data_IF_871265013638
#
_entry.id   IF_871265013638
#
_cell.length_a   1.000
_cell.length_b   1.000
_cell.length_c   1.000
_cell.angle_alpha   90.00
_cell.angle_beta   90.00
_cell.angle_gamma   90.00
#
_symmetry.space_group_name_H-M   'P 1'
#
loop_
_entity.id
_entity.type
_entity.pdbx_description
1 polymer ?
#
# COMPACT_ATOMS: atom_id res chain seq x y z
N UNK A 1 73.63 7.13 -94.42
CA UNK A 1 73.99 7.73 -95.35
C UNK A 1 72.53 8.04 -96.47
N UNK A 2 72.28 8.78 -97.04
CA UNK A 2 73.20 9.89 -98.15
C UNK A 2 71.95 10.72 -98.94
N UNK A 3 72.24 12.23 -99.15
CA UNK A 3 72.42 13.10 -100.03
C UNK A 3 71.21 12.40 -100.98
N UNK A 4 70.40 13.84 -101.22
CA UNK A 4 69.89 14.85 -102.55
C UNK A 4 68.83 15.41 -101.72
N UNK A 5 68.50 16.77 -100.91
CA UNK A 5 68.99 17.76 -101.05
C UNK A 5 70.03 18.45 -102.17
N UNK A 6 69.49 18.91 -103.29
CA UNK A 6 70.08 20.14 -103.92
C UNK A 6 69.32 20.14 -105.41
N UNK A 7 68.23 19.69 -105.65
CA UNK A 7 67.41 19.54 -106.49
C UNK A 7 66.07 20.79 -106.15
N UNK A 8 66.08 21.17 -104.62
CA UNK A 8 65.23 22.41 -103.79
C UNK A 8 65.82 23.14 -104.36
N UNK A 9 64.96 24.65 -104.19
CA UNK A 9 64.79 26.00 -105.13
C UNK A 9 64.60 26.35 -107.00
N UNK A 10 64.69 25.40 -107.20
CA UNK A 10 64.20 25.27 -108.65
C UNK A 10 62.80 25.37 -108.56
N UNK A 11 62.28 24.61 -108.27
CA UNK A 11 60.76 23.92 -108.19
C UNK A 11 60.07 25.22 -107.12
N UNK A 12 60.36 25.90 -106.41
CA UNK A 12 59.93 26.19 -105.38
C UNK A 12 59.32 27.80 -105.43
N UNK A 13 60.25 28.37 -106.78
CA UNK A 13 59.98 30.09 -106.78
C UNK A 13 58.62 29.68 -108.25
N UNK A 14 58.60 28.61 -108.86
CA UNK A 14 57.21 28.45 -109.88
C UNK A 14 56.46 28.29 -109.60
N UNK A 15 55.99 27.11 -108.47
CA UNK A 15 55.20 26.85 -107.56
C UNK A 15 54.53 27.90 -107.40
N UNK A 16 55.60 28.70 -106.45
CA UNK A 16 54.87 29.82 -105.34
C UNK A 16 53.26 31.16 -105.96
N UNK A 17 53.96 31.44 -107.33
CA UNK A 17 53.16 31.96 -108.08
C UNK A 17 51.67 31.29 -108.79
N UNK A 18 51.81 29.97 -109.30
CA UNK A 18 50.78 29.05 -109.47
C UNK A 18 49.94 29.25 -108.22
N UNK A 19 50.36 28.72 -106.56
CA UNK A 19 49.32 28.93 -105.49
C UNK A 19 48.76 30.01 -105.35
N UNK A 20 48.81 31.41 -105.27
CA UNK A 20 48.58 32.21 -105.03
C UNK A 20 47.50 32.49 -105.68
N UNK A 21 47.31 32.01 -107.32
CA UNK A 21 46.00 32.51 -108.19
C UNK A 21 45.04 31.50 -107.81
N UNK A 22 45.37 30.22 -107.62
CA UNK A 22 44.24 29.27 -107.51
C UNK A 22 43.28 29.53 -106.03
N UNK A 23 44.03 29.94 -105.04
CA UNK A 23 43.41 29.79 -103.57
C UNK A 23 42.33 31.09 -103.44
N UNK A 24 42.36 32.31 -104.81
CA UNK A 24 41.26 33.30 -104.58
C UNK A 24 40.00 32.93 -105.24
N UNK A 25 40.57 31.66 -105.97
CA UNK A 25 39.37 31.43 -106.96
C UNK A 25 38.39 30.09 -106.35
N UNK A 26 38.96 29.54 -105.16
CA UNK A 26 37.79 28.56 -104.37
C UNK A 26 37.92 29.16 -103.29
N UNK A 27 37.37 30.38 -102.93
CA UNK A 27 36.65 30.17 -101.89
C UNK A 27 35.28 29.76 -101.08
N UNK A 28 35.16 29.22 -99.64
CA UNK A 28 34.47 28.41 -99.26
C UNK A 28 32.79 28.60 -99.16
N UNK A 29 32.27 28.49 -100.93
CA UNK A 29 31.07 28.26 -101.05
C UNK A 29 30.66 26.17 -100.74
N UNK A 30 30.79 26.15 -99.07
CA UNK A 30 30.13 24.71 -98.99
C UNK A 30 28.25 24.75 -99.48
N UNK A 31 28.57 23.11 -99.16
CA UNK A 31 26.59 22.90 -99.73
C UNK A 31 25.83 23.89 -98.26
N UNK A 32 25.19 24.13 -98.11
CA UNK A 32 23.83 24.00 -97.34
C UNK A 32 23.31 23.00 -97.03
N UNK A 33 23.76 22.02 -96.11
CA UNK A 33 23.26 20.79 -95.26
C UNK A 33 22.44 21.18 -94.88
N UNK A 34 21.00 20.95 -94.75
CA UNK A 34 19.90 21.16 -93.83
C UNK A 34 20.20 20.43 -92.79
N UNK A 35 20.57 21.55 -91.28
CA UNK A 35 20.37 20.31 -90.30
C UNK A 35 19.18 20.67 -89.39
N UNK A 36 18.56 19.60 -89.53
CA UNK A 36 17.15 19.25 -88.70
C UNK A 36 17.17 18.57 -87.55
N UNK A 37 17.32 19.74 -86.50
CA UNK A 37 18.27 19.19 -85.16
C UNK A 37 16.68 18.59 -84.27
N UNK A 38 17.08 17.51 -83.94
CA UNK A 38 16.05 16.32 -83.00
C UNK A 38 16.30 17.13 -81.73
N UNK A 39 14.61 17.51 -81.13
CA UNK A 39 14.65 17.66 -80.22
C UNK A 39 14.56 16.96 -79.53
N UNK A 40 16.03 16.56 -78.75
CA UNK A 40 15.50 14.76 -77.47
C UNK A 40 14.45 15.54 -76.86
N UNK A 41 13.36 14.06 -75.70
CA UNK A 41 12.54 14.74 -75.54
C UNK A 41 12.88 14.82 -73.59
N UNK A 42 12.07 15.93 -73.40
CA UNK A 42 12.55 16.55 -72.31
C UNK A 42 12.29 15.60 -71.20
N UNK A 43 13.14 15.49 -70.03
CA UNK A 43 13.34 14.32 -69.15
C UNK A 43 12.71 14.69 -68.03
N UNK A 44 11.45 14.91 -67.74
CA UNK A 44 10.35 15.28 -66.34
C UNK A 44 11.09 14.30 -65.36
N UNK A 45 11.61 14.45 -64.32
CA UNK A 45 11.56 14.23 -62.95
C UNK A 45 10.32 13.48 -62.04
N UNK A 46 10.11 12.37 -62.52
CA UNK A 46 9.14 11.81 -61.26
C UNK A 46 9.45 11.13 -60.18
N UNK A 47 8.82 11.21 -59.16
CA UNK A 47 9.13 10.79 -57.65
C UNK A 47 8.00 10.04 -57.30
N UNK A 48 8.24 8.86 -56.98
CA UNK A 48 7.43 7.67 -56.31
C UNK A 48 7.06 7.63 -54.90
N UNK A 49 5.81 8.25 -55.07
CA UNK A 49 4.66 8.16 -54.25
C UNK A 49 4.76 6.83 -52.84
N UNK A 50 5.21 7.35 -52.09
CA UNK A 50 5.63 6.38 -50.89
C UNK A 50 4.19 6.24 -50.02
N UNK A 51 4.04 5.39 -49.32
CA UNK A 51 2.50 5.02 -48.72
C UNK A 51 2.98 5.76 -47.44
N UNK A 52 1.57 6.69 -47.09
CA UNK A 52 1.70 7.14 -45.32
C UNK A 52 1.68 6.91 -44.05
N UNK A 53 2.17 5.30 -44.27
CA UNK A 53 2.13 4.24 -43.29
C UNK A 53 3.27 4.90 -42.67
N UNK A 54 4.08 5.51 -43.01
CA UNK A 54 5.12 6.11 -42.23
C UNK A 54 5.05 7.57 -41.81
N UNK A 55 4.03 8.57 -41.58
CA UNK A 55 3.21 9.18 -41.34
C UNK A 55 2.09 9.04 -40.56
N UNK A 56 2.29 8.03 -39.51
CA UNK A 56 1.51 8.20 -38.28
C UNK A 56 2.45 9.13 -37.69
N UNK A 57 1.53 10.43 -37.11
CA UNK A 57 1.94 11.57 -36.38
C UNK A 57 1.87 11.05 -34.91
N UNK A 58 3.24 10.77 -34.29
CA UNK A 58 3.10 10.60 -33.19
C UNK A 58 2.53 11.48 -32.02
N UNK A 59 1.54 11.22 -31.14
CA UNK A 59 0.84 11.74 -30.80
C UNK A 59 1.22 11.92 -29.33
N UNK A 60 1.98 12.61 -28.55
CA UNK A 60 3.09 12.23 -27.35
C UNK A 60 1.99 13.74 -26.42
N UNK A 61 1.42 12.69 -25.42
CA UNK A 61 0.17 13.26 -24.35
C UNK A 61 1.42 13.09 -23.00
N UNK A 62 1.71 14.60 -22.33
CA UNK A 62 2.27 14.25 -21.25
C UNK A 62 1.11 14.57 -20.34
N UNK A 63 1.21 14.14 -18.63
CA UNK A 63 0.52 13.83 -17.66
C UNK A 63 1.58 13.96 -16.46
N UNK A 64 0.97 14.48 -15.28
CA UNK A 64 1.50 14.51 -13.72
C UNK A 64 1.08 13.04 -13.20
N UNK A 65 1.81 11.99 -12.28
CA UNK A 65 1.19 11.25 -11.60
C UNK A 65 1.67 11.90 -10.41
N UNK A 66 0.36 11.58 -9.47
CA UNK A 66 0.49 12.36 -8.11
C UNK A 66 0.06 11.09 -7.05
N UNK A 67 0.58 11.20 -5.86
CA UNK A 67 0.13 10.00 -4.97
C UNK A 67 -1.62 10.10 -4.92
N UNK A 68 -2.11 8.83 -4.95
CA UNK A 68 -3.57 8.38 -4.41
C UNK A 68 -4.03 9.23 -3.12
N UNK A 69 -3.41 9.04 -1.71
CA UNK A 69 -3.25 9.25 -0.97
C UNK A 69 -2.29 9.64 -0.43
N UNK A 70 -1.78 10.61 1.14
CA UNK A 70 -0.83 11.14 1.46
C UNK A 70 -1.69 10.89 2.93
N UNK A 71 -0.82 10.32 3.64
CA UNK A 71 -1.54 10.44 5.46
C UNK A 71 0.00 10.70 6.04
N UNK A 72 -0.55 11.06 7.23
CA UNK A 72 0.72 11.32 8.03
C UNK A 72 0.43 10.50 9.61
N UNK A 73 1.06 9.71 9.67
CA UNK A 73 1.17 8.95 10.91
C UNK A 73 1.14 9.43 12.31
N UNK A 74 0.81 9.48 12.90
CA UNK A 74 0.78 9.84 14.66
C UNK A 74 0.39 9.27 15.31
N UNK A 75 1.23 8.84 16.22
CA UNK A 75 1.23 8.42 17.92
C UNK A 75 -0.40 8.41 18.12
N UNK A 76 -1.37 7.49 18.66
CA UNK A 76 -2.97 7.70 19.08
C UNK A 76 -2.83 7.87 20.66
N UNK A 77 -1.61 7.19 21.08
CA UNK A 77 -1.27 6.81 22.43
C UNK A 77 0.23 7.96 22.40
N UNK A 78 0.52 8.60 24.08
CA UNK A 78 1.49 8.98 24.43
C UNK A 78 2.42 8.11 25.12
N UNK A 79 3.88 8.17 24.31
CA UNK A 79 4.86 6.74 24.99
C UNK A 79 6.03 7.31 24.37
N UNK A 80 6.74 6.91 24.50
CA UNK A 80 8.62 7.04 24.50
C UNK A 80 8.71 5.83 23.52
N UNK A 81 9.06 6.14 22.11
CA UNK A 81 9.93 5.11 21.39
C UNK A 81 11.08 4.43 21.53
N UNK A 82 10.92 3.17 21.65
CA UNK A 82 11.68 2.16 22.10
C UNK A 82 12.80 2.01 20.45
N UNK A 83 12.06 1.52 19.67
CA UNK A 83 12.50 1.31 18.36
C UNK A 83 11.85 1.84 17.16
N UNK A 84 13.05 2.20 16.07
CA UNK A 84 11.89 2.58 14.54
C UNK A 84 12.33 1.31 13.83
N UNK A 85 11.55 0.27 13.01
CA UNK A 85 11.87 -0.45 12.73
C UNK A 85 11.74 -0.40 10.82
N UNK A 86 11.44 0.75 10.37
CA UNK A 86 11.85 0.92 8.91
C UNK A 86 12.72 2.55 8.69
N UNK A 87 13.39 2.20 8.02
CA UNK A 87 13.57 3.07 7.40
C UNK A 87 13.18 4.07 5.54
N UNK A 88 14.05 4.95 5.91
CA UNK A 88 13.14 6.42 4.86
C UNK A 88 13.74 5.59 2.98
N UNK A 89 12.04 5.69 2.73
CA UNK A 89 12.18 5.02 1.28
C UNK A 89 12.18 3.48 1.01
N UNK A 90 11.34 2.59 2.45
CA UNK A 90 10.72 1.16 2.44
C UNK A 90 9.64 1.66 1.82
N UNK A 91 9.39 0.21 1.59
CA UNK A 91 8.20 -0.35 0.90
C UNK A 91 7.31 -0.95 2.02
N UNK A 92 6.13 -0.44 2.77
CA UNK A 92 5.46 -0.92 3.87
C UNK A 92 4.10 -1.73 3.31
N UNK A 93 3.35 -2.89 3.62
CA UNK A 93 2.10 -3.12 4.08
C UNK A 93 1.42 -2.29 4.66
N UNK A 94 0.13 -2.54 4.37
CA UNK A 94 -1.13 -2.54 5.69
C UNK A 94 -0.97 -3.25 7.16
N UNK A 95 -1.03 -2.85 8.10
CA UNK A 95 -0.62 -3.84 9.59
C UNK A 95 0.87 -4.07 9.71
N UNK A 96 1.94 -3.20 9.06
CA UNK A 96 3.45 -3.43 8.92
C UNK A 96 3.76 -2.45 10.45
N UNK A 97 4.44 -3.63 11.16
CA UNK A 97 5.17 -2.37 12.35
C UNK A 97 6.08 -1.20 11.90
N UNK A 98 5.85 -0.17 12.25
CA UNK A 98 7.12 0.96 11.73
C UNK A 98 7.57 1.13 12.98
N UNK A 99 7.48 1.23 13.97
CA UNK A 99 7.85 1.68 14.88
C UNK A 99 7.18 0.65 16.50
N UNK A 100 8.01 0.56 17.35
CA UNK A 100 8.02 0.18 18.60
C UNK A 100 8.00 0.84 19.74
N UNK A 101 6.96 1.37 20.51
CA UNK A 101 7.01 2.17 21.81
C UNK A 101 7.40 1.47 23.14
N UNK A 102 8.19 2.20 23.96
CA UNK A 102 8.12 1.40 25.24
C UNK A 102 6.95 0.95 25.95
N UNK A 103 6.31 -0.33 26.41
CA UNK A 103 5.26 -0.23 26.91
C UNK A 103 5.32 -1.08 28.16
N UNK A 104 6.08 -0.88 28.89
CA UNK A 104 6.54 -1.21 30.22
C UNK A 104 5.47 -0.97 31.28
N UNK A 105 5.05 0.15 31.11
CA UNK A 105 4.24 0.46 32.28
C UNK A 105 2.78 0.60 32.33
N UNK A 106 2.61 0.28 30.93
CA UNK A 106 0.68 -0.42 30.55
C UNK A 106 1.19 -1.84 30.65
N UNK A 107 2.34 -2.72 30.72
CA UNK A 107 2.22 -4.02 31.00
C UNK A 107 2.00 -4.40 32.26
N UNK A 108 2.57 -3.79 32.75
CA UNK A 108 2.67 -3.81 34.37
C UNK A 108 0.92 -3.57 35.02
N UNK A 109 0.40 -2.04 34.33
CA UNK A 109 -0.97 -1.77 34.48
C UNK A 109 -1.80 -2.68 33.66
N UNK A 110 -1.70 -3.76 33.26
CA UNK A 110 -2.35 -4.46 32.69
C UNK A 110 -2.19 -5.82 33.50
N UNK A 111 -1.36 -5.88 34.01
CA UNK A 111 -0.90 -7.33 35.06
C UNK A 111 -1.56 -6.60 35.90
N UNK A 112 -1.57 -5.81 36.87
CA UNK A 112 -2.34 -4.95 37.86
C UNK A 112 -3.91 -5.18 37.98
N UNK A 113 -4.56 -4.62 36.68
CA UNK A 113 -6.07 -4.83 36.16
C UNK A 113 -6.81 -6.41 36.45
N UNK A 114 -5.57 -7.13 35.66
CA UNK A 114 -6.15 -8.46 35.97
C UNK A 114 -5.93 -9.21 36.97
N UNK A 115 -4.86 -8.64 37.66
CA UNK A 115 -4.74 -9.12 39.26
C UNK A 115 -6.85 -8.79 39.87
N UNK A 116 -6.59 -7.75 39.50
CA UNK A 116 -7.72 -7.10 40.53
C UNK A 116 -9.33 -7.74 40.26
N UNK A 117 -9.29 -7.78 38.47
CA UNK A 117 -10.25 -9.09 38.20
C UNK A 117 -10.50 -10.57 38.84
N UNK A 118 -9.27 -10.96 38.99
CA UNK A 118 -8.88 -12.18 39.40
C UNK A 118 -9.32 -12.48 40.66
N UNK A 119 -9.04 -11.09 41.58
CA UNK A 119 -9.55 -11.29 42.83
C UNK A 119 -11.08 -10.71 43.34
N UNK A 120 -11.71 -10.16 42.60
CA UNK A 120 -12.88 -9.90 42.44
C UNK A 120 -14.22 -10.90 41.68
N UNK A 121 -13.17 -11.92 41.08
CA UNK A 121 -13.76 -13.03 40.17
C UNK A 121 -13.86 -13.83 41.85
N UNK A 122 -12.68 -14.00 42.62
CA UNK A 122 -12.52 -14.91 43.29
C UNK A 122 -14.13 -14.54 44.77
N UNK A 123 -13.98 -13.40 44.94
CA UNK A 123 -14.76 -12.56 45.82
C UNK A 123 -15.98 -13.24 45.50
N UNK A 124 -16.63 -12.59 43.97
CA UNK A 124 -17.81 -13.48 43.79
C UNK A 124 -18.47 -14.57 44.01
N UNK A 125 -17.04 -15.91 43.50
CA UNK A 125 -17.06 -17.21 43.92
C UNK A 125 -17.54 -17.55 45.50
N UNK A 126 -16.72 -16.54 46.77
CA UNK A 126 -17.16 -17.26 47.56
C UNK A 126 -18.41 -16.65 48.38
N UNK A 127 -18.90 -15.45 47.50
CA UNK A 127 -20.28 -15.13 48.09
C UNK A 127 -21.64 -15.77 47.20
N UNK A 128 -20.81 -16.58 46.24
CA UNK A 128 -21.91 -17.26 45.01
C UNK A 128 -22.13 -18.57 46.09
N UNK A 129 -20.85 -19.07 46.54
CA UNK A 129 -21.14 -20.72 47.24
C UNK A 129 -21.89 -20.82 48.46
N UNK A 130 -22.94 -21.69 48.04
CA UNK A 130 -24.50 -22.45 48.87
C UNK A 130 -23.13 -22.65 50.63
N UNK A 131 -23.78 -22.43 51.50
CA UNK A 131 -23.95 -22.88 52.79
C UNK A 131 -23.62 -24.32 52.91
N UNK A 132 -22.28 -24.81 53.30
CA UNK A 132 -22.08 -25.80 53.50
C UNK A 132 -23.02 -27.07 54.26
N UNK A 133 -22.56 -27.67 53.73
CA UNK A 133 -23.32 -29.33 54.28
C UNK A 133 -23.44 -29.51 56.22
N UNK A 134 -22.50 -28.60 56.53
CA UNK A 134 -22.14 -28.65 58.13
C UNK A 134 -23.23 -27.54 58.72
N UNK A 135 -22.75 -26.55 57.99
CA UNK A 135 -23.56 -25.05 58.07
C UNK A 135 -25.27 -25.39 58.13
N UNK A 136 -25.37 -25.54 57.36
CA UNK A 136 -27.11 -26.68 56.73
C UNK A 136 -27.49 -28.02 57.93
N UNK A 137 -26.47 -28.63 58.72
CA UNK A 137 -26.61 -29.55 59.72
C UNK A 137 -27.25 -28.79 60.86
N UNK A 138 -25.91 -27.63 61.00
CA UNK A 138 -26.16 -26.98 62.44
C UNK A 138 -27.42 -26.05 62.51
N UNK A 139 -27.60 -25.60 61.33
CA UNK A 139 -28.79 -24.93 61.48
C UNK A 139 -30.40 -25.29 61.55
N UNK A 140 -30.14 -26.82 61.07
CA UNK A 140 -31.30 -27.65 61.33
C UNK A 140 -31.96 -28.12 62.79
N UNK A 141 -30.51 -28.49 63.24
CA UNK A 141 -30.18 -28.93 65.07
C UNK A 141 -30.94 -27.48 65.93
N UNK A 142 -30.11 -26.28 65.00
CA UNK A 142 -30.75 -25.13 65.94
C UNK A 142 -32.51 -25.35 65.79
N UNK A 143 -32.79 -25.20 64.45
CA UNK A 143 -34.42 -25.33 64.34
C UNK A 143 -34.86 -26.31 64.97
N UNK A 144 -34.76 -27.52 64.93
CA UNK A 144 -34.97 -28.25 66.00
C UNK A 144 -35.31 -28.16 67.59
N UNK A 145 -34.21 -28.08 68.10
CA UNK A 145 -34.11 -27.44 69.73
C UNK A 145 -35.09 -25.84 69.71
N UNK A 146 -34.98 -25.00 68.71
CA UNK A 146 -36.11 -23.70 69.30
C UNK A 146 -37.47 -24.42 69.07
N UNK A 147 -37.66 -25.32 67.95
CA UNK A 147 -39.31 -26.16 68.26
C UNK A 147 -39.30 -27.00 69.29
N UNK A 148 -38.49 -27.46 69.61
CA UNK A 148 -38.63 -28.00 71.02
C UNK A 148 -39.01 -27.30 72.01
N UNK A 149 -38.37 -26.09 72.23
CA UNK A 149 -38.55 -25.06 73.20
C UNK A 149 -40.02 -24.54 73.00
N UNK A 150 -40.48 -24.23 71.56
CA UNK A 150 -41.56 -23.44 71.54
C UNK A 150 -42.83 -24.41 72.12
N UNK A 151 -42.68 -25.41 71.81
CA UNK A 151 -43.54 -26.84 72.18
C UNK A 151 -43.44 -27.11 73.75
N UNK A 152 -42.44 -27.07 74.65
CA UNK A 152 -43.04 -27.00 75.87
C UNK A 152 -43.15 -25.66 76.17
N UNK A 153 -42.87 -24.66 76.37
CA UNK A 153 -43.76 -23.19 76.10
C UNK A 153 -45.04 -23.60 75.78
N UNK A 154 -46.01 -24.03 74.43
CA UNK A 154 -46.94 -23.92 74.35
C UNK A 154 -47.50 -25.14 75.30
N UNK A 155 -46.89 -26.27 75.99
CA UNK A 155 -47.86 -26.76 76.86
C UNK A 155 -48.50 -26.59 78.05
N UNK A 156 -49.90 -26.60 77.87
CA UNK A 156 -50.82 -26.43 79.04
C UNK A 156 -50.81 -26.82 80.71
N UNK A 157 -50.46 -25.51 81.44
CA UNK A 157 -49.88 -26.35 83.02
C UNK A 157 -50.90 -27.08 83.58
N UNK A 158 -50.45 -28.36 83.98
CA UNK A 158 -51.33 -29.27 84.25
C UNK A 158 -52.47 -29.02 85.58
N UNK A 159 -53.29 -30.14 85.89
CA UNK A 159 -54.01 -29.56 86.64
C UNK A 159 -53.53 -29.41 88.33
N UNK A 160 -52.09 -30.38 87.95
CA UNK A 160 -51.17 -30.56 89.73
C UNK A 160 -50.62 -29.54 90.03
N UNK A 161 -50.17 -28.72 88.87
CA UNK A 161 -49.25 -27.65 88.94
C UNK A 161 -50.24 -26.42 88.94
N UNK A 162 -51.49 -25.90 88.33
CA UNK A 162 -52.12 -25.13 89.15
C UNK A 162 -52.44 -25.10 90.34
N UNK A 163 -52.99 -26.51 90.99
CA UNK A 163 -53.11 -26.57 92.37
C UNK A 163 -51.77 -26.44 93.27
N UNK A 164 -50.59 -26.39 92.86
CA UNK A 164 -49.57 -26.04 93.50
C UNK A 164 -49.16 -25.05 92.98
N UNK A 165 -49.19 -24.00 92.57
CA UNK A 165 -49.28 -22.66 92.14
C UNK A 165 -50.33 -22.22 93.20
N UNK A 166 -51.51 -22.59 93.31
CA UNK A 166 -52.78 -21.83 94.29
C UNK A 166 -52.32 -21.99 95.52
N UNK A 167 -51.72 -23.10 95.83
CA UNK A 167 -51.29 -23.55 97.38
C UNK A 167 -50.02 -22.86 97.89
N UNK A 168 -48.98 -22.63 96.81
CA UNK A 168 -48.01 -21.12 97.38
C UNK A 168 -49.04 -20.50 97.46
N UNK A 169 -49.68 -19.55 96.44
CA UNK A 169 -50.25 -17.98 96.98
C UNK A 169 -50.90 -18.48 97.95
N UNK A 170 -51.63 -18.94 98.07
CA UNK A 170 -52.12 -18.90 99.86
C UNK A 170 -51.35 -19.37 100.82
N UNK A 171 -50.69 -19.91 101.09
CA UNK A 171 -49.35 -19.67 102.00
C UNK A 171 -48.51 -18.76 102.51
N UNK A 172 -48.48 -17.44 100.74
CA UNK A 172 -47.94 -16.38 100.85
C UNK A 172 -48.35 -15.38 101.56
N UNK A 173 -50.07 -15.50 101.13
CA UNK A 173 -51.34 -14.98 101.74
C UNK A 173 -51.00 -14.98 103.46
N UNK A 174 -50.87 -16.24 103.54
CA UNK A 174 -51.40 -16.48 105.53
C UNK A 174 -50.02 -16.45 106.02
N UNK A 175 -48.91 -15.99 105.73
CA UNK A 175 -47.81 -15.27 106.06
C UNK A 175 -47.63 -13.87 106.19
N UNK A 176 -48.71 -12.67 106.09
CA UNK A 176 -48.76 -11.59 106.23
C UNK A 176 -50.08 -11.38 107.05
#
# INVERSE_FOLDING_TARGET
>A
MRRILKWGIGLLVVAGVAVGAFALLTGPGGPLAATISAQTPDQVQTVAIRAADSMLGQISASGSIAPVDVEHVVLGVDGTVLEVLVEPGDVVAAGDALLRLDSSDLELSLLMAELDVATAENALAQLQEPASATEIAEARADLLSAQEKLADANEPATALEIQAAQASVAAAWAKY
#
